data_IF_839871077853
#
_entry.id   IF_839871077853
#
_cell.length_a   1.000
_cell.length_b   1.000
_cell.length_c   1.000
_cell.angle_alpha   90.00
_cell.angle_beta   90.00
_cell.angle_gamma   90.00
#
_symmetry.space_group_name_H-M   'P 1'
#
loop_
_entity.id
_entity.type
_entity.pdbx_description
1 polymer ?
#
# COMPACT_ATOMS: atom_id res chain seq x y z
N UNK A 1 80.49 3.96 5.95
CA UNK A 1 79.36 3.16 5.02
C UNK A 1 77.95 2.98 5.94
N UNK A 2 76.73 3.38 5.28
CA UNK A 2 75.97 3.69 6.04
C UNK A 2 74.83 2.81 5.25
N UNK A 3 74.13 1.53 5.00
CA UNK A 3 73.48 0.81 4.38
C UNK A 3 71.82 1.32 4.75
N UNK A 4 71.60 2.13 3.82
CA UNK A 4 69.64 2.36 3.89
C UNK A 4 69.45 0.85 3.56
N UNK A 5 68.01 0.98 4.05
CA UNK A 5 67.29 -0.04 4.38
C UNK A 5 65.70 0.42 4.12
N UNK A 6 65.58 0.52 2.79
CA UNK A 6 64.36 1.27 2.26
C UNK A 6 62.85 0.08 2.74
N UNK A 7 62.10 -0.03 3.30
CA UNK A 7 61.04 -0.47 3.64
C UNK A 7 60.19 -0.26 2.76
N UNK A 8 60.02 -0.52 1.54
CA UNK A 8 58.72 -0.90 0.99
C UNK A 8 57.42 -1.26 1.38
N UNK A 9 56.48 -0.50 2.21
CA UNK A 9 55.38 -0.67 2.54
C UNK A 9 54.02 -0.92 1.73
N UNK A 10 53.81 -2.73 0.89
CA UNK A 10 53.24 -2.28 0.19
C UNK A 10 51.62 -2.50 0.74
N UNK A 11 50.68 -1.25 0.65
CA UNK A 11 49.40 -1.55 1.17
C UNK A 11 48.51 -2.00 0.47
N UNK A 12 48.57 -3.40 0.20
CA UNK A 12 47.59 -3.88 -0.17
C UNK A 12 46.03 -3.53 -0.16
N UNK A 13 45.56 -2.75 -0.89
CA UNK A 13 44.05 -2.18 -0.38
C UNK A 13 43.55 -3.03 -1.09
N UNK A 14 42.72 -3.62 -0.27
CA UNK A 14 41.35 -4.54 -0.41
C UNK A 14 40.40 -3.85 -1.22
N UNK A 15 40.34 -4.09 -2.63
CA UNK A 15 39.35 -3.70 -2.87
C UNK A 15 37.93 -4.36 -2.48
N UNK A 16 36.80 -3.82 -1.81
CA UNK A 16 35.77 -4.76 -1.13
C UNK A 16 34.91 -3.95 -2.05
N UNK A 17 35.00 -5.17 -3.45
CA UNK A 17 33.66 -4.70 -4.51
C UNK A 17 32.42 -5.12 -3.55
N UNK A 18 31.93 -4.34 -3.51
CA UNK A 18 30.50 -3.87 -2.86
C UNK A 18 29.16 -4.25 -3.46
N UNK A 19 29.01 -4.03 -4.78
CA UNK A 19 28.30 -4.16 -6.11
C UNK A 19 29.17 -5.30 -6.80
N UNK A 20 28.85 -6.78 -6.78
CA UNK A 20 29.11 -7.65 -8.29
C UNK A 20 27.36 -7.99 -8.40
N UNK A 21 27.12 -8.00 -9.37
CA UNK A 21 25.84 -7.74 -10.25
C UNK A 21 25.13 -6.95 -10.76
N UNK A 22 25.51 -5.89 -11.12
CA UNK A 22 24.84 -4.39 -11.36
C UNK A 22 24.76 -4.85 -13.25
N UNK A 23 24.81 -6.10 -13.35
CA UNK A 23 24.80 -5.83 -15.02
C UNK A 23 23.51 -6.40 -15.97
N UNK A 24 22.12 -6.74 -14.93
CA UNK A 24 21.08 -7.51 -14.68
C UNK A 24 20.04 -6.51 -14.10
N UNK A 25 20.39 -5.77 -13.41
CA UNK A 25 19.47 -4.44 -12.70
C UNK A 25 18.63 -3.44 -13.50
N UNK A 26 17.92 -4.08 -14.79
CA UNK A 26 16.80 -3.35 -15.05
C UNK A 26 15.89 -2.35 -13.93
N UNK A 27 15.40 -0.78 -13.61
CA UNK A 27 15.25 -0.67 -13.17
C UNK A 27 13.72 -0.99 -12.87
N UNK A 28 13.06 -1.59 -13.89
CA UNK A 28 11.75 -1.95 -13.74
C UNK A 28 12.03 -3.51 -12.97
N UNK A 29 12.64 -3.94 -13.00
CA UNK A 29 12.69 -5.66 -11.91
C UNK A 29 13.13 -4.87 -10.54
N UNK A 30 13.95 -3.65 -10.22
CA UNK A 30 13.67 -3.33 -8.91
C UNK A 30 13.01 -2.66 -8.26
N UNK A 31 12.33 -2.02 -8.77
CA UNK A 31 10.60 -1.74 -8.88
C UNK A 31 9.60 -2.73 -8.23
N UNK A 32 9.91 -3.67 -9.15
CA UNK A 32 9.01 -4.77 -8.71
C UNK A 32 9.34 -5.92 -8.12
N UNK A 33 10.41 -5.88 -7.44
CA UNK A 33 10.77 -6.86 -6.47
C UNK A 33 10.60 -6.24 -4.88
N UNK A 34 10.34 -4.88 -4.73
CA UNK A 34 10.26 -4.58 -3.73
C UNK A 34 9.05 -3.86 -3.38
N UNK A 35 7.91 -4.23 -4.00
CA UNK A 35 6.63 -4.41 -3.88
C UNK A 35 5.61 -4.85 -2.93
N UNK A 36 5.64 -4.71 -1.93
CA UNK A 36 4.78 -5.39 -0.66
C UNK A 36 2.98 -5.50 -1.74
N UNK A 37 2.91 -7.21 -1.62
CA UNK A 37 1.83 -7.37 -2.14
C UNK A 37 1.05 -7.82 -1.02
N UNK A 38 -0.23 -7.52 -1.05
CA UNK A 38 -1.57 -7.90 -0.08
C UNK A 38 -1.43 -8.91 -0.01
N UNK A 39 -1.73 -9.55 1.51
CA UNK A 39 -2.00 -10.90 1.78
C UNK A 39 -3.74 -11.31 2.42
N UNK A 40 -3.87 -12.29 2.99
CA UNK A 40 -4.82 -12.71 3.74
C UNK A 40 -4.76 -11.96 5.19
N UNK A 41 -5.95 -11.28 6.00
CA UNK A 41 -5.53 -10.84 7.31
C UNK A 41 -4.60 -9.78 6.94
N UNK A 42 -4.27 -9.10 6.03
CA UNK A 42 -3.83 -7.79 5.93
C UNK A 42 -5.02 -6.59 6.39
N UNK A 43 -4.40 -5.52 7.06
CA UNK A 43 -5.07 -4.60 7.75
C UNK A 43 -4.65 -2.77 6.86
N UNK A 44 -5.99 -3.11 6.20
CA UNK A 44 -5.66 -1.51 4.99
C UNK A 44 -6.46 -0.38 5.59
N UNK A 45 -6.13 1.14 5.38
CA UNK A 45 -6.52 1.81 5.05
C UNK A 45 -7.09 2.31 3.72
N UNK A 46 -8.54 2.84 3.46
CA UNK A 46 -8.64 2.85 1.93
C UNK A 46 -9.60 4.34 1.91
N UNK A 47 -8.86 5.40 1.63
CA UNK A 47 -9.46 6.55 1.32
C UNK A 47 -10.14 6.97 -0.85
N UNK A 48 -11.18 6.92 -0.25
CA UNK A 48 -11.31 7.54 -1.53
C UNK A 48 -11.81 8.92 -1.93
N UNK A 49 -11.86 9.66 -2.73
CA UNK A 49 -11.78 10.93 -3.01
C UNK A 49 -12.45 11.10 -4.62
N UNK A 50 -13.08 12.14 -4.77
CA UNK A 50 -13.70 12.95 -5.20
C UNK A 50 -13.49 14.81 -5.62
N UNK A 51 -13.65 15.06 -6.77
CA UNK A 51 -13.64 16.52 -6.98
C UNK A 51 -14.80 17.04 -6.22
N UNK A 52 -16.01 15.77 -6.35
CA UNK A 52 -17.52 16.43 -5.48
C UNK A 52 -17.01 15.95 -4.43
N UNK A 53 -16.90 16.16 -3.27
CA UNK A 53 -16.55 15.27 -2.22
C UNK A 53 -17.76 14.68 -1.28
N UNK A 54 -19.10 15.11 -1.84
CA UNK A 54 -20.39 14.61 -1.25
C UNK A 54 -20.45 13.21 -1.76
N UNK A 55 -20.13 13.29 -3.11
CA UNK A 55 -19.68 11.57 -3.56
C UNK A 55 -19.07 10.66 -3.43
N UNK A 56 -17.86 11.06 -2.04
CA UNK A 56 -17.04 10.25 -1.36
C UNK A 56 -17.92 9.53 -0.20
N UNK A 57 -18.76 10.39 0.48
CA UNK A 57 -19.01 10.33 1.62
C UNK A 57 -19.15 8.99 1.58
N UNK A 58 -19.97 8.23 0.90
CA UNK A 58 -20.44 6.65 1.31
C UNK A 58 -19.70 5.72 1.41
N UNK A 59 -18.46 5.79 0.47
CA UNK A 59 -17.30 5.25 0.31
C UNK A 59 -16.37 4.94 1.34
N UNK A 60 -16.37 6.23 1.80
CA UNK A 60 -15.41 6.22 3.36
C UNK A 60 -16.46 5.89 4.60
N UNK A 61 -17.74 5.79 4.20
CA UNK A 61 -18.57 5.55 5.83
C UNK A 61 -18.09 4.07 6.13
N UNK A 62 -17.57 3.92 7.72
CA UNK A 62 -17.89 2.65 8.25
C UNK A 62 -19.26 2.76 8.77
N UNK A 63 -19.61 1.13 8.49
CA UNK A 63 -20.93 0.62 9.16
C UNK A 63 -20.86 -0.15 10.42
N UNK A 64 -20.40 0.70 11.50
CA UNK A 64 -20.25 -0.09 12.54
C UNK A 64 -21.81 -0.04 13.01
N UNK A 65 -21.74 -1.71 12.76
CA UNK A 65 -22.87 -1.78 13.98
C UNK A 65 -22.92 -2.26 15.24
N UNK A 66 -23.45 -0.95 16.49
CA UNK A 66 -23.01 -1.51 17.39
C UNK A 66 -23.97 -2.76 18.07
N UNK A 67 -23.31 -3.74 18.36
CA UNK A 67 -23.56 -5.00 18.33
C UNK A 67 -24.92 -5.15 19.94
N UNK A 68 -24.92 -4.00 20.32
CA UNK A 68 -25.67 -4.04 21.73
C UNK A 68 -27.54 -3.62 21.21
N UNK A 69 -27.20 -2.86 19.92
CA UNK A 69 -28.84 -2.07 20.17
C UNK A 69 -29.27 -2.14 18.35
N UNK A 70 -28.20 -2.90 17.90
CA UNK A 70 -28.44 -3.19 16.39
C UNK A 70 -28.92 -1.42 15.50
N UNK A 71 -28.42 -1.02 16.17
CA UNK A 71 -28.88 0.57 15.25
C UNK A 71 -27.69 0.98 14.41
N UNK A 72 -27.46 1.29 13.03
CA UNK A 72 -26.69 2.03 12.67
C UNK A 72 -26.22 3.10 12.98
N UNK A 73 -25.23 3.31 14.01
CA UNK A 73 -24.23 4.40 14.33
C UNK A 73 -23.29 5.21 13.24
N UNK A 74 -24.75 5.85 12.49
CA UNK A 74 -23.59 6.84 11.58
C UNK A 74 -22.54 8.07 12.35
N UNK A 75 -22.15 7.72 12.70
CA UNK A 75 -20.58 8.93 13.32
C UNK A 75 -20.50 10.22 12.34
N UNK A 76 -21.75 10.98 12.72
CA UNK A 76 -21.19 12.50 11.94
C UNK A 76 -20.23 13.40 13.18
N UNK A 77 -19.22 12.39 13.06
CA UNK A 77 -17.94 13.50 13.37
C UNK A 77 -17.23 14.02 12.86
N UNK A 78 -17.04 14.98 13.11
CA UNK A 78 -16.08 15.30 11.20
C UNK A 78 -14.63 15.76 11.67
N UNK A 79 -14.19 14.66 11.70
CA UNK A 79 -12.79 13.94 11.49
C UNK A 79 -12.99 12.65 11.08
N UNK A 80 -12.30 12.96 9.33
CA UNK A 80 -12.14 11.48 9.00
C UNK A 80 -11.38 10.35 9.84
N UNK A 81 -12.35 9.35 10.07
CA UNK A 81 -11.99 8.51 10.65
C UNK A 81 -11.22 7.46 9.73
N UNK A 82 -9.87 7.51 9.83
CA UNK A 82 -9.34 6.53 8.24
C UNK A 82 -9.92 4.93 8.55
N UNK A 83 -10.80 4.71 7.71
CA UNK A 83 -11.59 3.25 7.78
C UNK A 83 -10.29 2.41 7.66
N UNK A 84 -9.74 1.60 8.89
CA UNK A 84 -9.19 0.19 8.79
C UNK A 84 -9.97 -0.75 8.14
N UNK A 85 -9.49 -1.69 7.16
CA UNK A 85 -10.57 -2.24 6.83
C UNK A 85 -9.58 -4.01 7.08
N UNK A 86 -10.18 -4.93 6.86
CA UNK A 86 -9.07 -6.36 7.26
C UNK A 86 -9.66 -7.22 6.08
N UNK A 87 -8.64 -7.38 5.21
CA UNK A 87 -8.47 -8.79 4.37
C UNK A 87 -9.11 -9.93 4.84
N UNK A 88 -10.11 -10.87 4.07
CA UNK A 88 -10.70 -12.11 4.48
C UNK A 88 -9.40 -13.45 4.28
N UNK A 89 -9.97 -14.18 4.81
CA UNK A 89 -9.26 -15.50 4.55
C UNK A 89 -8.70 -15.77 2.80
N UNK A 90 -9.76 -15.34 2.31
CA UNK A 90 -9.95 -15.81 1.09
C UNK A 90 -9.29 -14.84 0.03
N UNK A 91 -8.88 -13.77 0.91
CA UNK A 91 -7.79 -12.31 -0.20
C UNK A 91 -8.95 -11.43 -0.66
N UNK A 92 -9.93 -11.28 -0.16
CA UNK A 92 -11.26 -9.84 -0.03
C UNK A 92 -11.32 -9.23 0.55
N UNK A 93 -11.77 -8.05 -0.17
CA UNK A 93 -12.02 -6.84 0.66
C UNK A 93 -13.34 -6.44 0.37
N UNK A 94 -14.30 -6.24 1.42
CA UNK A 94 -15.57 -5.81 1.75
C UNK A 94 -15.58 -4.24 1.41
N UNK A 95 -16.15 -3.17 0.77
CA UNK A 95 -16.07 -2.52 0.32
C UNK A 95 -17.54 -1.88 0.34
N UNK A 96 -17.73 -0.17 0.66
CA UNK A 96 -19.33 0.14 0.96
C UNK A 96 -19.65 0.18 -0.96
N UNK A 97 -20.75 0.06 -0.89
CA UNK A 97 -21.68 0.45 -2.39
C UNK A 97 -20.79 -0.43 -3.14
N UNK A 98 -19.62 -1.12 -3.18
CA UNK A 98 -19.26 -1.66 -4.55
C UNK A 98 -18.73 -2.97 -4.53
N UNK A 99 -19.89 -3.38 -2.73
CA UNK A 99 -19.38 -4.76 -2.28
C UNK A 99 -17.85 -5.45 -2.43
N UNK A 100 -17.70 -6.69 -2.51
CA UNK A 100 -16.41 -7.08 -2.11
C UNK A 100 -15.40 -7.13 -3.32
N UNK A 101 -13.99 -6.87 -3.39
CA UNK A 101 -13.05 -6.78 -4.18
C UNK A 101 -12.24 -8.07 -3.77
N UNK A 102 -11.81 -8.47 -5.16
CA UNK A 102 -10.43 -9.44 -4.65
C UNK A 102 -9.08 -8.45 -4.81
N UNK A 103 -8.36 -8.61 -4.09
CA UNK A 103 -7.29 -7.90 -3.62
C UNK A 103 -5.95 -8.78 -3.30
N UNK A 104 -5.84 -9.92 -2.94
CA UNK A 104 -4.68 -11.08 -2.31
C UNK A 104 -3.61 -11.04 -3.39
N UNK A 105 -2.48 -11.07 -3.47
CA UNK A 105 -1.27 -11.04 -4.31
C UNK A 105 -1.53 -9.34 -5.28
N UNK A 106 -2.39 -8.70 -5.37
CA UNK A 106 -2.39 -7.13 -5.85
C UNK A 106 -1.05 -6.48 -5.06
N UNK A 107 -0.75 -5.00 -5.44
CA UNK A 107 0.04 -4.35 -4.95
C UNK A 107 -0.90 -3.09 -4.29
N UNK A 108 -0.79 -2.44 -3.46
CA UNK A 108 -1.53 -1.19 -3.20
C UNK A 108 -2.05 0.14 -4.38
N UNK A 109 -1.07 -0.24 -5.23
CA UNK A 109 -1.45 0.57 -6.41
C UNK A 109 -2.17 0.19 -7.42
N UNK A 110 -2.33 -1.25 -7.87
CA UNK A 110 -3.09 -1.93 -8.45
C UNK A 110 -4.52 -2.58 -7.75
N UNK A 111 -4.66 -2.55 -6.35
CA UNK A 111 -6.11 -2.44 -5.63
C UNK A 111 -6.37 -1.01 -5.75
N UNK A 112 -5.62 0.14 -5.46
CA UNK A 112 -6.55 1.69 -5.70
C UNK A 112 -6.94 1.94 -6.97
N UNK A 113 -6.31 1.26 -8.14
CA UNK A 113 -6.53 1.06 -9.46
C UNK A 113 -8.33 0.55 -9.80
N UNK A 114 -7.87 -0.80 -9.25
CA UNK A 114 -9.22 -1.58 -9.18
C UNK A 114 -10.49 -1.11 -8.67
N UNK A 115 -10.24 -0.77 -7.29
CA UNK A 115 -11.57 0.28 -6.83
C UNK A 115 -12.10 1.24 -7.77
N UNK A 116 -11.19 2.33 -8.01
CA UNK A 116 -11.36 3.36 -8.91
C UNK A 116 -11.96 2.87 -10.19
N UNK A 117 -11.85 2.39 -10.71
CA UNK A 117 -12.60 1.40 -12.11
C UNK A 117 -13.78 1.14 -12.13
N UNK A 118 -14.10 0.29 -10.54
CA UNK A 118 -15.08 -0.50 -10.52
C UNK A 118 -16.23 0.80 -10.20
N UNK A 119 -15.97 1.40 -9.19
CA UNK A 119 -16.59 3.03 -8.78
C UNK A 119 -16.69 4.04 -10.02
N UNK A 120 -16.25 4.24 -11.12
CA UNK A 120 -16.27 4.67 -12.39
C UNK A 120 -17.63 3.67 -13.50
N UNK A 121 -17.08 1.87 -13.48
CA UNK A 121 -18.03 1.36 -14.15
C UNK A 121 -19.41 1.18 -13.70
N UNK A 122 -19.76 1.37 -12.04
CA UNK A 122 -20.69 1.42 -12.07
C UNK A 122 -21.42 2.36 -11.68
N UNK A 123 -21.01 4.20 -12.24
CA UNK A 123 -21.11 5.21 -12.60
C UNK A 123 -21.35 6.24 -11.44
N UNK A 124 -20.76 5.47 -10.12
CA UNK A 124 -21.37 6.51 -9.36
C UNK A 124 -20.10 7.98 -8.89
N UNK A 125 -19.20 7.40 -9.19
CA UNK A 125 -17.88 8.90 -9.58
C UNK A 125 -17.26 8.70 -10.65
N UNK A 126 -17.29 9.99 -11.68
CA UNK A 126 -16.86 9.95 -12.82
C UNK A 126 -15.16 10.05 -12.78
N UNK A 127 -14.54 10.50 -11.74
CA UNK A 127 -13.11 10.61 -11.29
C UNK A 127 -12.64 10.54 -10.03
N UNK A 128 -12.98 9.26 -9.47
CA UNK A 128 -12.54 8.72 -8.28
C UNK A 128 -10.72 8.59 -8.15
N UNK A 129 -10.25 9.19 -7.20
CA UNK A 129 -9.40 9.08 -6.41
C UNK A 129 -9.23 8.20 -5.08
N UNK A 130 -8.59 7.30 -5.27
CA UNK A 130 -8.04 6.15 -4.49
C UNK A 130 -6.69 6.14 -3.65
N UNK A 131 -6.90 6.19 -2.51
CA UNK A 131 -5.44 6.19 -1.69
C UNK A 131 -5.72 4.60 -0.66
N UNK A 132 -4.58 3.53 -1.07
CA UNK A 132 -4.77 2.72 -0.34
C UNK A 132 -3.35 2.19 0.38
N UNK A 133 -3.29 2.02 1.50
CA UNK A 133 -2.13 2.10 2.48
C UNK A 133 -2.57 0.78 3.91
N UNK A 134 -1.44 0.37 3.92
CA UNK A 134 -1.37 -0.62 5.14
C UNK A 134 -1.69 0.01 6.68
N UNK A 135 -2.32 -0.40 6.96
CA UNK A 135 -2.66 0.33 8.76
C UNK A 135 -1.60 -0.48 9.65
N UNK A 136 -1.03 -1.49 9.72
CA UNK A 136 0.13 -1.78 10.53
C UNK A 136 1.42 -2.07 10.04
N UNK A 137 2.02 -1.38 9.11
CA UNK A 137 3.31 -0.80 8.78
C UNK A 137 3.80 -0.63 9.86
N UNK A 138 4.49 -1.65 10.80
CA UNK A 138 5.28 -0.98 12.60
C UNK A 138 6.79 -0.85 11.22
N UNK A 139 7.49 0.55 11.32
CA UNK A 139 8.77 -0.06 11.09
C UNK A 139 9.88 -0.16 11.91
#
# INVERSE_FOLDING_TARGET
MILGCLLTACSAQKRVWYVQDTENFTPEAVAEAGQIRIKPLDRLTIVVNSRNPELAVPFNSSTSYNSLTGSPVTGTSGQQSLQVRTVDEEGRLEMPVIGTIECSGLTRSELARRIADRIREEGYINDPTVNVQFADMKI
#
